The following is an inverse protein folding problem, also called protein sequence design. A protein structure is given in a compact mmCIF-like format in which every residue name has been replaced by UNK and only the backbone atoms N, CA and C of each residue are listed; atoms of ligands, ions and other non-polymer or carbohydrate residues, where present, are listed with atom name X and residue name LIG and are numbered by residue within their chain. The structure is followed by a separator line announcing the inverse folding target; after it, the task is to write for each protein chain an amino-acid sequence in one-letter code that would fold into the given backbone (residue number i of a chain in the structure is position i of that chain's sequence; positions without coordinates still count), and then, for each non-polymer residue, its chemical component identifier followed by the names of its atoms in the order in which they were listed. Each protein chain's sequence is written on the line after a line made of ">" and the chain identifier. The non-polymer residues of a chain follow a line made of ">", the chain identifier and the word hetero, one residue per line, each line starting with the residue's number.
data_IF_813965874452
#
_entry.id   IF_813965874452
#
_cell.length_a   1.000
_cell.length_b   1.000
_cell.length_c   1.000
_cell.angle_alpha   90.00
_cell.angle_beta   90.00
_cell.angle_gamma   90.00
#
_symmetry.space_group_name_H-M   'P 1'
#
loop_
_entity.id
_entity.type
_entity.pdbx_description
1 polymer ?
#
# COMPACT_ATOMS: atom_id res chain seq x y z
N UNK A 1 -14.70 15.45 -24.49
CA UNK A 1 -13.48 14.94 -25.64
C UNK A 1 -12.08 14.34 -24.73
N UNK A 2 -11.76 15.33 -23.95
CA UNK A 2 -10.45 14.83 -22.92
C UNK A 2 -10.85 13.54 -22.16
N UNK A 3 -11.71 13.57 -21.80
CA UNK A 3 -11.67 12.06 -20.93
C UNK A 3 -11.79 11.08 -21.34
N UNK A 4 -12.69 10.71 -22.97
CA UNK A 4 -12.78 9.83 -23.53
C UNK A 4 -11.81 9.73 -24.49
N UNK A 5 -10.82 10.34 -24.67
CA UNK A 5 -9.06 10.29 -25.26
C UNK A 5 -8.29 9.76 -23.76
N UNK A 6 -8.59 9.96 -22.46
CA UNK A 6 -8.17 9.83 -21.28
C UNK A 6 -8.05 7.95 -21.13
N UNK A 7 -9.79 7.56 -21.15
CA UNK A 7 -9.68 6.55 -21.51
C UNK A 7 -9.57 5.27 -22.21
N UNK A 8 -9.16 5.89 -23.51
CA UNK A 8 -8.51 4.87 -24.89
C UNK A 8 -7.31 5.45 -24.36
N UNK A 9 -6.57 5.80 -23.94
CA UNK A 9 -5.16 6.19 -23.12
C UNK A 9 -4.77 5.31 -22.18
N UNK A 10 -5.80 4.75 -21.09
CA UNK A 10 -5.58 3.99 -19.99
C UNK A 10 -5.74 2.62 -20.66
N UNK A 11 -6.86 2.13 -21.71
CA UNK A 11 -7.40 1.24 -22.46
C UNK A 11 -6.37 0.25 -23.24
N UNK A 12 -5.06 1.38 -23.69
CA UNK A 12 -3.85 1.17 -24.75
C UNK A 12 -2.70 1.05 -23.75
N UNK A 13 -2.47 1.33 -22.49
CA UNK A 13 -1.57 1.13 -21.37
C UNK A 13 -0.35 2.26 -22.20
N UNK A 14 -1.32 3.46 -22.61
CA UNK A 14 -0.68 4.48 -23.19
C UNK A 14 -0.15 5.22 -22.20
N UNK A 15 0.86 5.16 -21.55
CA UNK A 15 1.61 6.28 -19.89
C UNK A 15 1.52 7.52 -20.49
N UNK A 16 2.61 7.93 -21.69
CA UNK A 16 2.73 8.87 -21.86
C UNK A 16 1.58 9.88 -22.27
N UNK A 17 0.93 9.29 -22.69
CA UNK A 17 -0.58 9.97 -23.01
C UNK A 17 -1.18 10.19 -21.87
N UNK A 18 -1.28 9.33 -21.05
CA UNK A 18 -2.28 9.64 -19.64
C UNK A 18 -1.07 10.75 -19.01
N UNK A 19 -0.30 10.77 -18.47
CA UNK A 19 0.88 12.09 -18.33
C UNK A 19 0.02 13.26 -19.12
N UNK A 20 0.56 13.06 -20.54
CA UNK A 20 0.43 14.20 -20.73
C UNK A 20 -1.32 15.08 -20.39
N UNK A 21 -1.90 14.08 -20.92
CA UNK A 21 -3.47 14.57 -20.46
C UNK A 21 -3.84 15.23 -19.42
N UNK A 22 -3.28 14.70 -18.19
CA UNK A 22 -3.08 14.68 -16.65
C UNK A 22 -2.99 15.99 -16.61
N UNK A 23 -2.15 16.23 -17.24
CA UNK A 23 -0.83 17.85 -17.06
C UNK A 23 -1.20 18.81 -17.93
N UNK A 24 -2.01 18.58 -18.43
CA UNK A 24 -2.85 19.66 -19.27
C UNK A 24 -4.37 19.83 -18.78
N UNK A 25 -4.99 19.54 -17.72
CA UNK A 25 -5.72 19.27 -17.08
C UNK A 25 -6.20 20.21 -15.81
N UNK A 26 -7.32 21.08 -15.91
CA UNK A 26 -7.61 22.06 -14.77
C UNK A 26 -7.55 21.46 -13.67
N UNK A 27 -7.88 22.05 -12.31
CA UNK A 27 -8.17 21.63 -10.68
C UNK A 27 -9.58 20.63 -11.00
N UNK A 28 -10.84 21.46 -11.52
CA UNK A 28 -12.08 21.06 -11.50
C UNK A 28 -12.07 20.06 -12.61
N UNK A 29 -10.68 19.55 -13.71
CA UNK A 29 -11.25 18.47 -14.25
C UNK A 29 -9.95 17.15 -13.62
N UNK A 30 -9.51 17.58 -12.64
CA UNK A 30 -8.37 16.53 -11.70
C UNK A 30 -9.81 15.70 -10.85
N UNK A 31 -10.75 16.50 -10.48
CA UNK A 31 -11.47 15.54 -9.58
C UNK A 31 -12.52 14.51 -10.51
N UNK A 32 -12.74 15.06 -11.69
CA UNK A 32 -13.16 14.28 -12.71
C UNK A 32 -12.10 13.35 -12.95
N UNK A 33 -11.45 13.33 -13.76
CA UNK A 33 -10.19 12.59 -13.72
C UNK A 33 -9.79 11.54 -12.59
N UNK A 34 -10.11 11.91 -11.32
CA UNK A 34 -10.08 11.22 -10.16
C UNK A 34 -10.45 9.63 -10.01
N UNK A 35 -12.13 10.07 -10.44
CA UNK A 35 -13.19 9.00 -10.28
C UNK A 35 -13.06 8.21 -11.47
N UNK A 36 -12.39 8.38 -13.19
CA UNK A 36 -12.12 7.62 -13.91
C UNK A 36 -10.70 6.70 -13.50
N UNK A 37 -9.79 7.16 -13.39
CA UNK A 37 -8.25 6.67 -12.53
C UNK A 37 -8.99 5.60 -11.68
N UNK A 38 -9.08 5.91 -10.52
CA UNK A 38 -10.13 5.06 -9.15
C UNK A 38 -10.58 3.89 -9.88
N UNK A 39 -11.72 4.48 -10.98
CA UNK A 39 -12.77 3.05 -11.42
C UNK A 39 -11.83 2.04 -12.48
N UNK A 40 -10.50 2.63 -12.71
CA UNK A 40 -9.51 1.53 -13.77
C UNK A 40 -9.00 0.98 -13.15
N UNK A 41 -8.45 1.73 -11.52
CA UNK A 41 -7.15 1.36 -10.46
C UNK A 41 -8.16 -0.03 -9.71
N UNK A 42 -9.29 -0.03 -9.34
CA UNK A 42 -9.81 -1.14 -8.94
C UNK A 42 -9.94 -2.48 -9.65
N UNK A 43 -10.36 -2.44 -11.04
CA UNK A 43 -10.99 -3.08 -11.99
C UNK A 43 -10.07 -3.81 -13.16
N UNK A 44 -8.60 -3.14 -12.60
CA UNK A 44 -7.19 -3.95 -13.41
C UNK A 44 -6.41 -4.95 -13.04
N UNK A 45 -6.88 -6.03 -13.74
CA UNK A 45 -5.56 -7.37 -13.12
C UNK A 45 -4.30 -6.91 -14.08
N UNK A 46 -3.92 -5.78 -14.52
CA UNK A 46 -2.57 -5.44 -15.16
C UNK A 46 -1.80 -4.41 -14.17
N UNK A 47 -0.66 -5.63 -13.42
CA UNK A 47 0.27 -4.67 -12.03
C UNK A 47 0.72 -3.23 -13.23
N UNK A 48 1.41 -2.92 -14.44
CA UNK A 48 1.80 -2.03 -14.81
C UNK A 48 0.71 -1.01 -14.92
N UNK A 49 -0.44 -1.15 -15.84
CA UNK A 49 -1.53 -0.46 -15.33
C UNK A 49 -1.72 -0.03 -14.03
N UNK A 50 -2.16 -0.61 -13.28
CA UNK A 50 -2.24 -0.80 -11.90
C UNK A 50 -1.14 0.47 -11.17
N UNK A 51 0.23 0.26 -11.19
CA UNK A 51 1.33 1.26 -10.86
C UNK A 51 1.07 2.41 -11.91
N UNK A 52 1.04 2.54 -12.85
CA UNK A 52 0.27 4.13 -13.59
C UNK A 52 -0.60 4.84 -13.19
N UNK A 53 -1.67 4.12 -12.53
CA UNK A 53 -2.75 4.76 -11.99
C UNK A 53 -2.91 4.94 -10.34
N UNK A 54 -1.98 4.37 -10.02
CA UNK A 54 -1.89 4.75 -8.33
C UNK A 54 -0.77 6.26 -8.55
N UNK A 55 0.45 6.11 -9.39
CA UNK A 55 1.64 7.37 -9.40
C UNK A 55 0.53 8.33 -10.06
N UNK A 56 -0.10 8.27 -11.21
CA UNK A 56 -0.78 9.27 -11.28
C UNK A 56 -1.93 9.86 -10.30
N UNK A 57 -2.76 9.28 -9.54
CA UNK A 57 -3.73 9.41 -8.14
C UNK A 57 -3.20 10.31 -7.50
N UNK A 58 -1.63 9.93 -7.27
CA UNK A 58 -1.03 10.50 -6.09
C UNK A 58 -0.46 11.75 -6.47
N UNK A 59 -0.17 12.36 -7.66
CA UNK A 59 0.18 13.34 -8.87
C UNK A 59 -0.81 14.28 -8.61
N UNK A 60 -2.10 13.88 -8.75
CA UNK A 60 -3.05 14.58 -8.94
C UNK A 60 -3.62 14.97 -7.07
N UNK A 61 -3.19 14.46 -6.11
CA UNK A 61 -3.32 14.57 -4.79
C UNK A 61 -4.25 14.87 -3.92
N UNK A 62 -5.84 13.91 -5.07
CA UNK A 62 -7.14 14.17 -4.28
C UNK A 62 -7.08 13.09 -3.43
N UNK A 63 -7.63 13.36 -2.06
CA UNK A 63 -7.94 12.69 -0.85
C UNK A 63 -8.72 11.56 -1.20
N UNK A 64 -10.04 11.66 -2.72
CA UNK A 64 -10.63 10.73 -2.75
C UNK A 64 -10.29 9.29 -3.54
N UNK A 65 -8.73 9.31 -3.46
CA UNK A 65 -7.64 7.96 -3.70
C UNK A 65 -7.44 7.34 -2.93
N UNK A 66 -7.46 8.01 -1.56
CA UNK A 66 -6.89 7.13 0.11
C UNK A 66 -7.30 6.11 0.04
N UNK A 67 -9.47 5.46 0.08
CA UNK A 67 -9.56 4.85 0.29
C UNK A 67 -9.39 3.16 -0.50
N UNK A 68 -9.45 4.06 -1.43
CA UNK A 68 -9.15 2.74 -2.77
C UNK A 68 -7.93 2.53 -2.93
N UNK A 69 -6.56 3.18 -2.63
CA UNK A 69 -5.64 2.81 -2.82
C UNK A 69 -4.96 1.58 -1.95
N UNK A 70 -5.43 2.03 -0.09
CA UNK A 70 -5.51 1.38 0.84
C UNK A 70 -6.23 0.28 0.91
N UNK A 71 -7.73 0.40 0.09
CA UNK A 71 -7.98 -1.05 0.02
C UNK A 71 -7.36 -1.95 -0.97
N UNK A 72 -6.25 -1.83 -2.09
CA UNK A 72 -5.69 -2.37 -2.73
C UNK A 72 -4.66 -3.46 -1.94
N UNK A 73 -4.33 -2.64 -0.43
CA UNK A 73 -3.43 -3.47 0.28
C UNK A 73 -3.83 -4.50 0.31
N UNK A 74 -5.14 -5.20 0.46
CA UNK A 74 -5.16 -6.61 1.33
C UNK A 74 -5.91 -7.12 -0.18
N UNK A 75 -6.06 -6.45 -1.09
CA UNK A 75 -6.37 -7.15 -2.54
C UNK A 75 -5.21 -8.62 -2.52
N UNK A 76 -5.67 -9.89 -3.12
CA UNK A 76 -4.71 -10.66 -3.56
C UNK A 76 -4.13 -10.74 -5.12
N UNK A 77 -4.66 -9.64 -5.48
CA UNK A 77 -4.39 -9.38 -7.02
C UNK A 77 -2.42 -8.52 -7.05
N UNK A 78 -2.62 -7.85 -5.67
CA UNK A 78 -1.60 -7.24 -5.64
C UNK A 78 -0.29 -7.86 -4.71
N UNK A 79 -0.65 -8.92 -4.55
CA UNK A 79 0.48 -9.87 -4.06
C UNK A 79 2.14 -9.99 -4.62
N UNK A 80 3.07 -9.36 -3.80
CA UNK A 80 4.28 -9.01 -4.66
C UNK A 80 4.51 -7.78 -5.56
N UNK A 81 3.34 -7.14 -5.31
CA UNK A 81 3.25 -5.52 -6.32
C UNK A 81 2.73 -4.55 -5.60
N UNK A 82 2.75 -4.32 -4.19
CA UNK A 82 2.20 -3.46 -2.78
C UNK A 82 3.34 -1.78 -3.04
N UNK A 83 4.21 -1.91 -3.65
CA UNK A 83 5.29 -1.08 -3.11
C UNK A 83 4.96 0.34 -3.76
N UNK A 84 4.17 0.12 -4.79
CA UNK A 84 3.66 1.82 -5.56
C UNK A 84 2.49 1.89 -5.16
N UNK A 85 2.04 0.78 -4.70
CA UNK A 85 0.71 1.75 -3.71
C UNK A 85 0.89 2.54 -2.53
N UNK A 86 1.54 1.46 -1.32
CA UNK A 86 2.47 2.13 -0.53
C UNK A 86 2.65 4.10 -0.72
N UNK A 87 3.77 4.03 -2.10
CA UNK A 87 4.51 5.06 -2.41
C UNK A 87 3.48 6.35 -2.97
N UNK A 88 2.57 5.73 -3.58
CA UNK A 88 1.65 6.25 -3.80
C UNK A 88 0.83 7.15 -2.41
N UNK A 89 0.31 6.55 -1.41
CA UNK A 89 -0.01 6.93 -0.25
C UNK A 89 0.74 7.70 0.83
N UNK A 90 2.09 8.02 0.36
CA UNK A 90 3.16 8.91 1.47
C UNK A 90 2.64 10.20 1.04
N UNK A 91 2.00 10.54 0.33
CA UNK A 91 1.62 12.34 0.10
C UNK A 91 0.29 12.53 0.79
N UNK A 92 -0.78 11.38 1.27
CA UNK A 92 -2.08 11.58 2.41
C UNK A 92 -1.88 11.41 3.72
N UNK A 93 -2.85 11.82 4.36
CA UNK A 93 -3.45 11.26 5.77
C UNK A 93 -3.62 9.91 5.82
N UNK A 94 -3.23 8.74 6.20
CA UNK A 94 -3.85 7.65 6.01
C UNK A 94 -4.06 6.98 7.75
N UNK A 95 -3.58 8.28 8.25
CA UNK A 95 -4.26 7.84 9.88
C UNK A 95 -5.96 7.40 10.14
N UNK A 96 -6.65 7.70 9.40
CA UNK A 96 -7.95 7.04 9.38
C UNK A 96 -7.39 5.81 9.00
N UNK A 97 -6.74 4.75 8.70
CA UNK A 97 -6.39 3.70 7.82
C UNK A 97 -5.26 2.42 8.72
N UNK A 98 -5.14 3.50 9.88
CA UNK A 98 -3.72 2.78 10.69
C UNK A 98 -3.91 1.31 10.87
N UNK A 99 -4.89 0.62 11.02
CA UNK A 99 -5.52 -1.11 11.09
C UNK A 99 -4.78 -2.01 9.78
N UNK A 100 -4.89 -1.17 8.70
CA UNK A 100 -4.89 -1.66 7.78
C UNK A 100 -2.93 -1.62 7.54
N UNK A 101 -2.59 -0.50 7.48
CA UNK A 101 -1.25 -0.67 7.57
C UNK A 101 -0.41 -1.02 8.85
N UNK A 102 -0.69 -1.40 9.76
CA UNK A 102 -0.36 -2.19 10.80
C UNK A 102 -0.43 -3.84 10.44
N UNK A 103 -1.53 -4.33 9.31
CA UNK A 103 -1.38 -5.36 9.13
C UNK A 103 -0.61 -5.88 7.99
N UNK A 104 -0.23 -4.45 7.13
CA UNK A 104 0.75 -5.02 6.10
C UNK A 104 2.10 -4.64 6.64
N UNK A 105 1.97 -4.09 7.57
CA UNK A 105 3.48 -4.42 8.41
C UNK A 105 4.09 -5.16 9.19
N UNK A 106 3.15 -6.06 9.74
CA UNK A 106 3.29 -7.10 10.24
C UNK A 106 4.00 -8.66 9.35
N UNK A 107 2.77 -8.14 8.17
CA UNK A 107 2.68 -9.46 7.44
C UNK A 107 2.85 -9.21 6.28
N UNK A 108 3.48 -7.98 5.42
CA UNK A 108 4.13 -8.10 4.08
C UNK A 108 5.44 -8.47 4.03
N UNK A 109 5.91 -8.58 3.04
CA UNK A 109 7.71 -8.29 2.35
C UNK A 109 8.06 -7.22 2.71
N UNK A 110 9.29 -7.16 3.19
CA UNK A 110 10.69 -6.03 3.01
C UNK A 110 10.31 -4.87 2.65
N UNK A 111 9.67 -5.07 1.49
CA UNK A 111 9.18 -3.70 0.55
C UNK A 111 7.81 -3.30 1.24
N UNK A 112 6.80 -3.80 1.04
CA UNK A 112 5.70 -3.59 2.10
C UNK A 112 5.57 -3.34 3.60
N UNK A 113 6.51 -3.89 4.36
CA UNK A 113 6.78 -3.57 5.67
C UNK A 113 7.77 -1.93 5.74
N UNK A 114 8.77 -2.14 5.09
CA UNK A 114 9.05 -0.40 5.16
C UNK A 114 8.05 0.55 4.87
N UNK A 115 7.56 0.38 3.53
CA UNK A 115 6.59 1.51 3.08
C UNK A 115 5.06 1.42 4.21
N UNK A 116 4.49 0.35 4.28
CA UNK A 116 3.55 0.67 5.55
C UNK A 116 4.50 1.27 7.01
N UNK A 117 5.74 1.03 7.50
CA UNK A 117 6.22 1.92 8.15
C UNK A 117 6.36 3.15 7.80
N UNK A 118 6.64 3.08 7.18
CA UNK A 118 7.08 4.95 6.86
C UNK A 118 5.67 5.82 6.66
N UNK A 119 4.31 5.19 6.40
CA UNK A 119 3.15 5.78 6.22
C UNK A 119 2.88 5.63 7.64
N UNK A 120 3.03 4.92 8.31
CA UNK A 120 2.61 5.23 10.40
C UNK A 120 3.50 5.81 10.88
N UNK A 121 4.83 6.20 10.59
CA UNK A 121 5.42 7.02 11.03
C UNK A 121 5.26 8.62 10.51
N UNK A 122 5.17 8.92 9.48
CA UNK A 122 4.42 9.92 9.08
C UNK A 122 3.05 10.15 9.53
N UNK A 123 1.88 9.76 10.36
CA UNK A 123 1.08 10.11 10.58
C UNK A 123 1.13 11.04 11.81
N UNK A 124 0.05 12.15 11.76
CA UNK A 124 -0.03 13.24 12.44
C UNK A 124 -0.68 12.73 13.98
N UNK A 125 -0.69 13.00 15.36
CA UNK A 125 -1.44 13.03 16.54
C UNK A 125 -2.87 13.20 16.60
N UNK A 126 -3.19 12.18 15.81
CA UNK A 126 -4.83 11.84 16.05
C UNK A 126 -5.97 10.62 15.98
N UNK A 127 -4.96 9.78 16.02
CA UNK A 127 -5.63 7.96 16.12
C UNK A 127 -6.31 7.76 17.42
N UNK A 128 -7.54 7.21 17.00
CA UNK A 128 -8.54 6.91 18.60
C UNK A 128 -7.67 6.10 19.46
N UNK A 129 -8.33 5.96 20.47
CA UNK A 129 -7.91 4.82 21.29
C UNK A 129 -7.70 3.63 21.59
N UNK A 130 -9.15 3.50 21.17
CA UNK A 130 -9.63 2.11 20.51
C UNK A 130 -8.77 1.08 19.55
N UNK A 131 -8.60 2.36 18.49
CA UNK A 131 -7.46 1.98 17.06
C UNK A 131 -6.14 1.65 17.50
N UNK A 132 -6.01 2.77 18.26
CA UNK A 132 -4.30 2.67 18.64
C UNK A 132 -4.10 1.64 19.76
N UNK A 133 -5.04 1.28 21.10
CA UNK A 133 -4.96 0.13 21.54
C UNK A 133 -4.73 -1.49 21.10
N UNK A 134 -5.62 -1.15 20.15
CA UNK A 134 -5.81 -2.98 19.02
C UNK A 134 -4.05 -2.96 17.68
N UNK A 135 -4.35 -1.95 17.58
CA UNK A 135 -2.82 -2.11 16.87
C UNK A 135 -1.64 -2.50 17.74
N UNK A 136 -1.43 -1.75 18.96
CA UNK A 136 -0.45 -1.89 19.97
C UNK A 136 -0.52 -3.28 20.10
N UNK A 137 -1.62 -4.06 20.68
CA UNK A 137 -1.79 -5.31 20.93
C UNK A 137 -1.52 -6.33 19.57
N UNK A 138 -1.73 -6.04 18.64
CA UNK A 138 -1.33 -7.05 17.33
C UNK A 138 0.26 -6.43 17.22
N UNK A 139 0.86 -5.62 17.58
CA UNK A 139 2.26 -5.42 17.54
C UNK A 139 3.00 -5.93 18.47
N UNK A 140 2.41 -5.98 19.42
CA UNK A 140 2.61 -6.99 21.12
C UNK A 140 2.69 -8.51 21.25
N UNK A 141 1.37 -8.85 20.34
CA UNK A 141 1.77 -10.63 20.30
C UNK A 141 2.66 -11.20 19.17
N UNK A 142 2.67 -9.91 17.95
CA UNK A 142 3.88 -10.60 17.20
C UNK A 142 4.90 -10.80 17.73
N UNK A 143 5.40 -9.69 18.35
CA UNK A 143 6.80 -9.69 19.49
C UNK A 143 6.51 -11.30 20.32
N UNK A 144 5.69 -10.89 20.70
CA UNK A 144 5.77 -12.48 21.84
C UNK A 144 5.81 -13.60 20.73
N UNK A 145 5.23 -13.83 19.72
CA UNK A 145 5.78 -14.88 18.85
C UNK A 145 7.32 -14.97 18.40
N UNK A 146 7.76 -13.84 17.89
CA UNK A 146 8.90 -13.31 17.76
C UNK A 146 9.76 -14.48 18.24
N UNK A 147 9.47 -13.82 19.74
CA UNK A 147 10.55 -14.59 20.85
C UNK A 147 10.55 -15.76 21.06
N UNK A 148 9.72 -16.29 21.05
CA UNK A 148 9.10 -17.75 21.08
C UNK A 148 9.98 -18.28 19.64
N UNK A 149 9.55 -17.72 18.90
CA UNK A 149 10.44 -18.93 17.30
C UNK A 149 12.02 -18.71 17.61
N UNK A 150 12.38 -17.38 18.23
CA UNK A 150 13.71 -17.27 18.72
C UNK A 150 14.52 -18.55 19.36
N UNK A 151 13.44 -18.58 20.69
CA UNK A 151 13.80 -19.74 21.72
C UNK A 151 13.57 -20.96 20.72
N UNK A 152 13.17 -21.49 20.35
CA UNK A 152 12.30 -22.64 19.77
C UNK A 152 14.07 -23.32 18.92
N UNK A 153 14.36 -21.48 17.40
CA UNK A 153 15.27 -22.29 16.68
C UNK A 153 16.90 -21.84 16.98
N UNK A 154 17.03 -21.28 18.60
CA UNK A 154 18.30 -21.92 19.46
C UNK A 154 18.17 -23.06 19.88
N UNK A 155 17.15 -23.80 20.82
CA UNK A 155 16.96 -25.17 21.12
C UNK A 155 17.49 -25.88 19.76
N UNK A 156 17.09 -25.98 18.66
CA UNK A 156 17.29 -26.57 17.47
C UNK A 156 18.76 -26.41 17.05
N UNK A 157 19.36 -25.01 17.11
CA UNK A 157 20.73 -24.71 16.82
C UNK A 157 21.15 -25.44 17.53
N UNK A 158 21.22 -25.84 19.14
CA UNK A 158 22.40 -26.62 19.93
C UNK A 158 21.57 -27.78 19.77
N UNK A 159 20.79 -28.80 19.61
CA UNK A 159 20.63 -30.16 19.47
C UNK A 159 21.37 -30.58 17.91
N UNK A 160 21.38 -29.47 16.96
CA UNK A 160 21.88 -30.08 15.65
C UNK A 160 23.40 -29.97 16.06
N UNK A 161 24.22 -29.10 16.97
CA UNK A 161 25.45 -29.11 16.84
C UNK A 161 25.94 -30.59 18.09
N UNK A 162 24.92 -30.97 18.77
CA UNK A 162 25.52 -31.95 19.49
C UNK A 162 25.06 -33.42 18.74
N UNK A 163 24.76 -33.33 17.59
CA UNK A 163 24.25 -34.81 16.66
C UNK A 163 25.99 -34.48 15.71
N UNK A 164 26.68 -33.64 15.49
CA UNK A 164 28.07 -34.01 15.16
C UNK A 164 29.16 -34.22 15.81
N UNK A 165 29.14 -34.92 17.07
CA UNK A 165 29.86 -35.00 18.25
C UNK A 165 30.33 -37.28 17.98
N UNK A 166 29.69 -37.71 17.61
CA UNK A 166 30.18 -38.95 16.56
C UNK A 166 31.31 -39.41 15.39
#
# INVERSE_FOLDING_TARGET
>A
MKFSVLERALENNDVEKVELLLGEMSADQHQEATKILIKHLTQTEDKNLRNLLAIALRDIGNEEAVSPLINLLNDSRTLGSRGTLLYALELFDCTAHLEILIHQFLTGNYEVQAGAYQLIESMNRNVSGDVLLKSLQKVKERLDEIERQQELHSDILDFLFDLNVT
#
